data_IF_595906403263
#
_entry.id   IF_595906403263
#
_cell.length_a   1.000
_cell.length_b   1.000
_cell.length_c   1.000
_cell.angle_alpha   90.00
_cell.angle_beta   90.00
_cell.angle_gamma   90.00
#
_symmetry.space_group_name_H-M   'P 1'
#
loop_
_entity.id
_entity.type
_entity.pdbx_description
1 polymer ?
#
# COMPACT_ATOMS: atom_id res chain seq x y z
N UNK A 1 15.51 -9.85 -7.03
CA UNK A 1 13.52 -10.60 -6.73
C UNK A 1 13.69 -11.18 -7.55
N UNK A 2 13.46 -11.19 -9.33
CA UNK A 2 13.57 -11.61 -10.42
C UNK A 2 13.62 -13.00 -9.91
N UNK A 3 14.86 -13.22 -9.66
CA UNK A 3 15.04 -14.96 -9.54
C UNK A 3 14.13 -15.73 -8.63
N UNK A 4 13.72 -15.75 -8.12
CA UNK A 4 13.20 -15.89 -6.87
C UNK A 4 11.50 -16.26 -7.42
N UNK A 5 10.86 -15.15 -8.04
CA UNK A 5 10.20 -15.13 -9.27
C UNK A 5 9.93 -16.38 -10.00
N UNK A 6 10.79 -16.15 -10.88
CA UNK A 6 11.49 -17.04 -11.70
C UNK A 6 11.12 -18.85 -11.30
N UNK A 7 11.37 -19.11 -10.29
CA UNK A 7 11.95 -20.02 -9.33
C UNK A 7 10.61 -20.35 -8.81
N UNK A 8 9.79 -19.66 -8.30
CA UNK A 8 8.35 -20.18 -8.49
C UNK A 8 7.58 -20.48 -9.88
N UNK A 9 7.39 -20.02 -10.40
CA UNK A 9 6.71 -19.76 -12.18
C UNK A 9 7.15 -21.06 -12.76
N UNK A 10 8.34 -21.90 -12.63
CA UNK A 10 9.43 -23.34 -12.90
C UNK A 10 8.20 -24.29 -11.90
N UNK A 11 8.03 -23.82 -10.84
CA UNK A 11 7.98 -25.03 -10.00
C UNK A 11 6.12 -25.08 -10.43
N UNK A 12 5.43 -23.94 -10.76
CA UNK A 12 4.19 -24.26 -10.88
C UNK A 12 4.48 -24.99 -12.26
N UNK A 13 4.69 -24.42 -13.11
CA UNK A 13 4.82 -25.10 -14.51
C UNK A 13 4.98 -27.06 -14.60
N UNK A 14 6.31 -27.04 -13.01
CA UNK A 14 6.24 -28.68 -13.32
C UNK A 14 5.13 -29.26 -12.53
N UNK A 15 4.47 -29.15 -11.56
CA UNK A 15 3.47 -29.06 -11.47
C UNK A 15 2.00 -29.38 -11.76
N UNK A 16 2.11 -29.11 -13.09
CA UNK A 16 1.22 -28.57 -14.22
C UNK A 16 0.93 -29.57 -15.38
N UNK A 17 2.11 -29.94 -15.40
CA UNK A 17 2.60 -31.11 -16.07
C UNK A 17 2.79 -32.13 -15.73
N UNK A 18 2.68 -32.23 -14.81
CA UNK A 18 2.61 -33.71 -13.80
C UNK A 18 1.44 -33.71 -13.33
N UNK A 19 0.01 -33.09 -13.30
CA UNK A 19 -1.30 -33.02 -13.27
C UNK A 19 -2.13 -33.34 -14.65
N UNK A 20 -1.74 -32.96 -15.49
CA UNK A 20 -1.71 -33.38 -17.49
C UNK A 20 -1.12 -34.81 -17.18
N UNK A 21 -0.15 -35.30 -16.57
CA UNK A 21 0.25 -37.07 -16.77
C UNK A 21 -0.67 -38.00 -15.55
N UNK A 22 -1.50 -37.05 -15.18
CA UNK A 22 -2.58 -37.80 -14.49
C UNK A 22 -1.99 -38.78 -13.69
N UNK A 23 -0.62 -37.84 -12.42
CA UNK A 23 -0.04 -38.06 -11.51
C UNK A 23 -0.78 -37.63 -10.17
N UNK A 24 -1.04 -38.52 -8.78
CA UNK A 24 -1.63 -38.16 -7.85
C UNK A 24 -1.12 -36.99 -6.78
N UNK A 25 -1.82 -36.15 -6.02
CA UNK A 25 -1.12 -35.28 -5.92
C UNK A 25 0.17 -35.46 -4.87
N UNK A 26 0.06 -36.20 -4.05
CA UNK A 26 0.37 -37.05 -2.98
C UNK A 26 2.23 -37.20 -3.83
N UNK A 27 2.02 -38.22 -4.83
CA UNK A 27 3.17 -38.52 -5.83
C UNK A 27 4.00 -37.25 -6.41
N UNK A 28 2.99 -36.13 -7.07
CA UNK A 28 3.66 -34.72 -7.18
C UNK A 28 4.41 -34.26 -5.78
N UNK A 29 3.79 -34.38 -4.74
CA UNK A 29 4.68 -33.35 -4.11
C UNK A 29 5.82 -34.13 -3.17
N UNK A 30 5.78 -35.39 -3.31
CA UNK A 30 7.24 -36.10 -3.20
C UNK A 30 8.00 -36.10 -3.96
N UNK A 31 7.92 -35.91 -5.29
CA UNK A 31 8.46 -35.97 -6.37
C UNK A 31 9.40 -34.99 -6.49
N UNK A 32 8.30 -33.59 -6.36
CA UNK A 32 8.87 -32.17 -7.07
C UNK A 32 9.16 -31.60 -5.50
N UNK A 33 9.23 -32.32 -4.38
CA UNK A 33 9.53 -31.66 -2.68
C UNK A 33 8.56 -30.31 -2.13
N UNK A 34 7.16 -30.15 -2.71
CA UNK A 34 6.71 -29.15 -2.68
C UNK A 34 5.78 -29.97 -1.51
N UNK A 35 5.01 -28.73 -1.07
CA UNK A 35 3.88 -29.30 -0.21
C UNK A 35 2.83 -29.58 -0.68
N UNK A 36 2.18 -30.53 -0.40
CA UNK A 36 0.21 -31.01 -0.78
C UNK A 36 -0.53 -30.28 -1.04
N UNK A 37 -0.64 -28.81 -0.36
CA UNK A 37 -1.80 -27.92 -0.33
C UNK A 37 -1.13 -26.96 -1.78
N UNK A 38 0.24 -26.66 -2.06
CA UNK A 38 0.64 -26.18 -3.09
C UNK A 38 0.00 -26.55 -4.84
N UNK A 39 0.02 -27.92 -4.34
CA UNK A 39 -0.18 -29.14 -5.44
C UNK A 39 -2.08 -28.91 -5.35
N UNK A 40 -2.69 -28.74 -5.17
CA UNK A 40 -4.17 -28.91 -4.96
C UNK A 40 -4.31 -27.75 -5.13
N UNK A 41 -4.04 -26.51 -4.81
CA UNK A 41 -3.86 -25.34 -4.93
C UNK A 41 -4.01 -24.58 -6.13
N UNK A 42 -2.78 -25.27 -7.35
CA UNK A 42 -2.66 -25.52 -8.83
C UNK A 42 -3.23 -26.31 -9.54
N UNK A 43 -4.15 -27.09 -9.23
CA UNK A 43 -4.70 -28.18 -9.51
C UNK A 43 -6.40 -27.15 -9.48
N UNK A 44 -6.95 -26.66 -8.00
CA UNK A 44 -7.66 -25.84 -8.36
C UNK A 44 -7.87 -24.46 -9.19
N UNK A 45 -6.63 -23.90 -9.34
CA UNK A 45 -6.57 -23.11 -10.22
C UNK A 45 -6.72 -23.22 -11.37
N UNK A 46 -6.15 -24.84 -12.01
CA UNK A 46 -5.96 -25.01 -13.56
C UNK A 46 -7.56 -25.32 -13.56
N UNK A 47 -8.36 -26.25 -12.81
CA UNK A 47 -9.87 -26.00 -13.46
C UNK A 47 -10.48 -25.04 -13.03
N UNK A 48 -10.23 -24.29 -12.53
CA UNK A 48 -11.34 -22.82 -12.41
C UNK A 48 -10.75 -22.21 -14.18
N UNK A 49 -10.20 -22.16 -14.88
CA UNK A 49 -9.04 -21.78 -15.48
C UNK A 49 -9.25 -22.57 -17.00
N UNK A 50 -10.92 -23.48 -17.02
CA UNK A 50 -10.86 -24.10 -18.17
C UNK A 50 -9.22 -24.74 -18.82
N UNK A 51 -8.66 -25.12 -18.18
CA UNK A 51 -6.97 -25.22 -18.80
C UNK A 51 -5.95 -24.64 -18.68
N UNK A 52 -6.38 -23.56 -19.03
CA UNK A 52 -5.43 -22.31 -19.24
C UNK A 52 -4.54 -22.56 -18.44
N UNK A 53 -3.14 -23.48 -18.98
CA UNK A 53 -1.72 -23.14 -18.69
C UNK A 53 -1.43 -21.94 -18.40
N UNK A 54 -1.35 -21.48 -19.40
CA UNK A 54 -0.46 -20.12 -19.08
C UNK A 54 -0.82 -19.01 -17.89
N UNK A 55 -2.55 -18.77 -17.83
CA UNK A 55 -2.74 -17.99 -16.76
C UNK A 55 -2.40 -18.77 -15.44
N UNK A 56 -2.55 -19.89 -15.35
CA UNK A 56 -2.39 -20.37 -13.91
C UNK A 56 -0.83 -20.44 -13.67
N UNK A 57 0.17 -20.93 -14.68
CA UNK A 57 1.70 -20.91 -14.73
C UNK A 57 2.14 -19.80 -14.07
N UNK A 58 1.70 -18.57 -13.97
CA UNK A 58 2.30 -17.25 -14.15
C UNK A 58 2.07 -16.98 -12.29
N UNK A 59 2.64 -16.11 -11.60
CA UNK A 59 1.99 -16.05 -10.27
C UNK A 59 1.14 -14.55 -10.61
N UNK A 60 -0.17 -15.25 -10.31
CA UNK A 60 -1.07 -13.83 -9.80
C UNK A 60 -0.51 -12.38 -9.43
N UNK A 61 -0.56 -11.79 -10.28
CA UNK A 61 -0.31 -9.94 -9.61
C UNK A 61 -0.79 -9.93 -8.86
N UNK A 62 -0.08 -9.00 -7.86
CA UNK A 62 -0.31 -8.33 -6.51
C UNK A 62 -1.37 -7.49 -7.16
N UNK A 63 -2.53 -7.47 -7.12
CA UNK A 63 -3.70 -6.40 -6.65
C UNK A 63 -3.60 -5.42 -5.47
N UNK A 64 -3.98 -4.16 -5.82
CA UNK A 64 -4.07 -3.61 -4.60
C UNK A 64 -5.69 -3.71 -4.73
N UNK A 65 -5.76 -3.92 -3.16
CA UNK A 65 -7.11 -3.90 -2.67
C UNK A 65 -7.91 -2.58 -3.23
N UNK A 66 -9.31 -3.08 -3.46
CA UNK A 66 -10.35 -2.36 -3.86
C UNK A 66 -11.12 -1.37 -2.94
N UNK A 67 -10.27 -1.62 -1.58
CA UNK A 67 -11.66 -1.05 -0.69
C UNK A 67 -10.58 0.06 -0.09
N UNK A 68 -9.71 0.96 -0.99
CA UNK A 68 -9.25 1.87 -0.08
C UNK A 68 -9.92 3.14 -0.16
N UNK A 69 -10.39 3.35 1.22
CA UNK A 69 -10.52 4.83 1.41
C UNK A 69 -10.25 5.94 1.44
N UNK A 70 -8.82 5.86 0.85
CA UNK A 70 -8.63 7.04 0.39
C UNK A 70 -8.52 7.07 -0.95
N UNK A 71 -9.60 7.54 -1.87
CA UNK A 71 -9.68 8.06 -3.06
C UNK A 71 -10.00 9.25 -3.48
N UNK A 72 -9.48 10.04 -4.32
CA UNK A 72 -9.13 11.49 -4.93
C UNK A 72 -10.35 12.07 -4.80
N UNK A 73 -11.72 11.95 -4.37
CA UNK A 73 -13.10 12.29 -4.21
C UNK A 73 -13.32 12.48 -2.53
N UNK A 74 -12.38 11.20 -2.03
CA UNK A 74 -12.50 11.79 -0.82
C UNK A 74 -11.52 12.42 0.04
N UNK A 75 -10.32 12.59 -0.48
CA UNK A 75 -9.01 13.54 0.02
C UNK A 75 -9.76 15.34 -0.52
N UNK A 76 -10.35 15.37 -1.07
CA UNK A 76 -11.17 16.67 -1.63
C UNK A 76 -12.20 16.97 -0.66
N UNK A 77 -12.85 15.48 -0.18
CA UNK A 77 -13.54 16.20 1.15
C UNK A 77 -13.10 16.09 2.45
N UNK A 78 -12.04 15.81 2.95
CA UNK A 78 -11.13 16.45 3.61
C UNK A 78 -10.53 17.97 3.49
N UNK A 79 -10.15 18.29 2.37
CA UNK A 79 -9.79 19.23 1.77
C UNK A 79 -10.63 20.30 2.03
N UNK A 80 -12.08 20.31 1.55
CA UNK A 80 -13.42 20.87 2.02
C UNK A 80 -13.21 21.36 3.55
N UNK A 81 -13.38 20.51 4.75
CA UNK A 81 -13.29 20.39 5.96
C UNK A 81 -12.35 21.55 6.52
N UNK A 82 -11.25 21.22 5.88
CA UNK A 82 -9.85 22.10 6.23
C UNK A 82 -10.14 23.38 6.28
N UNK A 83 -10.77 23.60 4.66
CA UNK A 83 -10.25 24.90 4.52
C UNK A 83 -11.84 26.06 4.86
N UNK A 84 -12.90 25.05 4.99
CA UNK A 84 -13.87 25.50 6.33
C UNK A 84 -13.57 25.80 7.33
N UNK A 85 -12.57 25.36 8.13
CA UNK A 85 -11.99 25.56 9.41
C UNK A 85 -10.39 24.59 10.03
N UNK A 86 -9.65 24.97 9.66
CA UNK A 86 -8.35 24.92 10.08
C UNK A 86 -8.09 24.09 10.97
N UNK A 87 -8.87 24.75 12.57
CA UNK A 87 -9.14 24.46 13.66
C UNK A 87 -9.43 23.44 13.96
N UNK A 88 -10.31 22.76 13.36
CA UNK A 88 -10.73 21.36 13.11
C UNK A 88 -9.51 20.55 13.88
N UNK A 89 -9.62 19.36 14.37
CA UNK A 89 -8.63 18.58 15.15
C UNK A 89 -9.01 17.26 14.32
N UNK A 90 -7.81 16.75 13.81
CA UNK A 90 -7.63 15.58 13.05
C UNK A 90 -8.77 14.36 13.65
N UNK A 91 -9.02 14.47 15.04
CA UNK A 91 -9.86 13.44 15.52
C UNK A 91 -11.44 13.72 15.64
N UNK A 92 -11.51 14.97 15.70
CA UNK A 92 -12.91 15.53 15.06
C UNK A 92 -13.19 15.22 13.84
N UNK A 93 -12.62 15.71 12.55
CA UNK A 93 -12.64 15.23 11.04
C UNK A 93 -12.48 13.54 11.19
N UNK A 94 -11.70 13.07 11.84
CA UNK A 94 -12.33 11.15 12.27
C UNK A 94 -13.24 10.62 12.67
N UNK A 95 -14.10 11.34 13.33
CA UNK A 95 -15.92 11.56 14.02
C UNK A 95 -16.40 11.55 12.86
N UNK A 96 -16.29 12.58 12.47
CA UNK A 96 -17.53 13.21 11.41
C UNK A 96 -17.52 12.34 10.08
N UNK A 97 -16.35 12.09 9.38
CA UNK A 97 -16.12 11.32 8.32
C UNK A 97 -16.40 9.12 8.98
N UNK A 98 -16.49 9.47 10.05
CA UNK A 98 -16.35 7.70 10.77
C UNK A 98 -15.20 6.90 10.02
N UNK A 99 -14.50 7.58 9.86
CA UNK A 99 -12.70 6.99 9.41
C UNK A 99 -11.86 7.08 10.51
N UNK A 100 -10.56 6.43 9.92
CA UNK A 100 -9.55 5.57 11.73
C UNK A 100 -8.65 7.45 11.51
N UNK A 101 -8.18 7.77 12.27
CA UNK A 101 -7.68 8.73 12.83
C UNK A 101 -6.13 8.92 11.82
N UNK A 102 -5.53 7.46 11.63
CA UNK A 102 -4.25 7.10 10.91
C UNK A 102 -4.41 7.22 9.44
N UNK A 103 -5.77 7.15 9.19
CA UNK A 103 -6.26 7.35 7.49
C UNK A 103 -6.28 9.02 7.43
N UNK A 104 -7.21 9.40 8.03
CA UNK A 104 -7.06 11.13 7.98
C UNK A 104 -5.75 12.02 8.32
N UNK A 105 -4.86 11.66 9.19
CA UNK A 105 -3.80 12.15 9.47
C UNK A 105 -2.75 11.89 8.37
N UNK A 106 -2.61 10.78 7.61
CA UNK A 106 -2.13 10.44 5.99
C UNK A 106 -2.35 11.37 5.17
N UNK A 107 -3.73 11.47 4.88
CA UNK A 107 -4.21 12.37 3.79
C UNK A 107 -3.67 13.90 3.60
N UNK A 108 -3.99 14.36 5.16
CA UNK A 108 -3.48 15.61 5.48
C UNK A 108 -2.35 15.45 5.21
N UNK A 109 -1.40 14.90 5.87
CA UNK A 109 0.32 15.25 5.71
C UNK A 109 0.90 14.88 3.94
N UNK A 110 0.38 13.79 3.81
CA UNK A 110 1.33 12.96 2.67
C UNK A 110 -0.38 13.68 1.14
N UNK A 111 -1.04 13.46 1.03
CA UNK A 111 -1.90 13.69 -0.15
C UNK A 111 -1.86 15.49 -0.19
N UNK A 112 -2.88 16.17 0.96
CA UNK A 112 -2.83 17.46 0.95
C UNK A 112 -1.37 18.41 0.94
N UNK A 113 -0.54 17.60 1.67
CA UNK A 113 0.79 18.12 2.31
C UNK A 113 0.41 19.39 3.11
N UNK A 114 -0.36 19.08 4.04
CA UNK A 114 -0.67 20.48 4.59
C UNK A 114 0.02 20.77 5.87
N UNK A 115 0.73 21.47 5.96
CA UNK A 115 1.97 22.04 6.64
C UNK A 115 1.34 23.06 7.76
N UNK A 116 1.15 22.38 9.58
CA UNK A 116 1.41 23.17 10.16
C UNK A 116 2.18 24.35 10.15
N UNK A 117 0.75 25.68 10.68
CA UNK A 117 2.05 26.56 10.79
C UNK A 117 3.13 27.11 11.88
N UNK A 118 4.65 26.58 11.41
CA UNK A 118 5.81 26.68 12.52
C UNK A 118 5.47 27.74 13.06
N UNK A 119 5.03 28.53 14.09
CA UNK A 119 5.36 29.99 14.44
C UNK A 119 6.94 30.19 14.13
N UNK A 120 6.96 31.50 13.57
CA UNK A 120 8.75 31.62 13.26
C UNK A 120 8.89 33.15 14.44
N UNK A 121 9.49 32.69 15.41
CA UNK A 121 10.31 33.23 16.76
C UNK A 121 10.95 34.44 15.47
N UNK A 122 9.95 35.66 15.28
CA UNK A 122 11.16 36.66 15.03
C UNK A 122 11.75 37.47 16.12
N UNK A 123 12.81 37.55 16.39
CA UNK A 123 13.59 38.73 16.96
C UNK A 123 13.71 39.67 16.70
N UNK A 124 12.55 40.49 17.12
CA UNK A 124 11.95 41.71 17.01
C UNK A 124 12.87 42.78 17.40
N UNK A 125 13.84 43.47 16.68
CA UNK A 125 15.10 44.32 17.12
C UNK A 125 14.59 45.50 17.48
N UNK A 126 14.50 45.64 18.80
CA UNK A 126 14.37 47.06 19.14
C UNK A 126 15.32 48.08 19.11
N UNK A 127 14.89 49.44 18.86
CA UNK A 127 15.76 50.60 18.08
C UNK A 127 17.24 50.09 18.67
N UNK A 128 17.25 50.08 19.82
CA UNK A 128 18.60 50.09 20.62
C UNK A 128 19.37 48.54 20.58
N UNK A 129 19.11 47.40 19.78
CA UNK A 129 19.52 46.44 19.61
C UNK A 129 20.42 46.93 18.48
N UNK A 130 19.37 47.80 17.00
CA UNK A 130 19.93 47.79 16.08
C UNK A 130 20.95 48.94 16.09
N UNK A 131 20.69 50.12 17.05
CA UNK A 131 21.92 50.75 16.80
C UNK A 131 23.03 50.03 17.48
N UNK A 132 23.26 48.98 18.64
CA UNK A 132 24.37 48.28 19.35
C UNK A 132 24.96 47.74 18.24
N UNK A 133 24.42 46.73 17.33
CA UNK A 133 25.01 46.06 16.15
C UNK A 133 25.53 46.88 15.34
N UNK A 134 25.53 48.24 15.07
CA UNK A 134 26.14 49.32 14.17
C UNK A 134 27.46 49.57 14.56
N UNK A 135 27.65 49.96 16.26
CA UNK A 135 28.43 50.21 16.55
C UNK A 135 29.60 49.06 16.62
N UNK A 136 28.92 47.64 16.96
CA UNK A 136 30.03 46.64 16.69
C UNK A 136 30.71 45.84 15.19
N UNK A 137 30.28 46.55 14.13
CA UNK A 137 30.71 46.67 12.62
C UNK A 137 31.50 47.38 12.42
#
# INVERSE_FOLDING_TARGET
>A
MEDNKLIQEMKRHAVIVAIHANHSDLEISRFLKVSRFFVNKVRRELAASDGNVESVAKRKKHEAHSDKVRTSQFVQKVQGIIDEDPSKSIRAISKDLQVSECTIRRIIHEDIRYKSYAMRTGQFMSAQIREQRFIQA
#
